data_IF_958275977343
#
_entry.id   IF_958275977343
#
_cell.length_a   1.000
_cell.length_b   1.000
_cell.length_c   1.000
_cell.angle_alpha   90.00
_cell.angle_beta   90.00
_cell.angle_gamma   90.00
#
_symmetry.space_group_name_H-M   'P 1'
#
loop_
_entity.id
_entity.type
_entity.pdbx_description
1 polymer ?
#
# COMPACT_ATOMS: atom_id res chain seq x y z
N UNK A 1 -0.91 -26.11 -3.38
CA UNK A 1 -1.25 -26.03 -2.05
C UNK A 1 -1.34 -24.59 -1.85
N UNK A 2 -2.27 -23.76 -2.27
CA UNK A 2 -1.93 -22.30 -1.32
C UNK A 2 -2.45 -22.23 0.21
N UNK A 3 -1.97 -21.70 0.99
CA UNK A 3 -1.96 -21.63 2.18
C UNK A 3 -3.25 -20.78 2.48
N UNK A 4 -4.17 -20.85 2.97
CA UNK A 4 -5.30 -19.90 3.30
C UNK A 4 -5.08 -18.39 3.99
N UNK A 5 -5.45 -17.69 3.02
CA UNK A 5 -5.76 -16.38 3.58
C UNK A 5 -6.18 -16.44 5.49
N UNK A 6 -5.42 -16.31 6.56
CA UNK A 6 -6.01 -15.64 7.32
C UNK A 6 -7.03 -14.70 7.85
N UNK A 7 -8.61 -14.80 7.54
CA UNK A 7 -9.65 -13.97 7.81
C UNK A 7 -9.10 -13.19 9.05
N UNK A 8 -8.76 -11.66 9.05
CA UNK A 8 -7.90 -11.11 10.42
C UNK A 8 -9.92 -10.76 10.79
N UNK A 9 -10.10 -10.94 12.10
CA UNK A 9 -11.71 -10.99 12.71
C UNK A 9 -11.31 -10.03 13.87
N UNK A 10 -12.02 -9.23 13.48
CA UNK A 10 -12.07 -7.97 14.37
C UNK A 10 -12.86 -8.94 15.69
N UNK A 11 -12.27 -8.31 17.10
CA UNK A 11 -12.58 -9.05 18.48
C UNK A 11 -13.62 -8.04 18.84
N UNK A 12 -14.73 -8.12 18.52
CA UNK A 12 -16.29 -7.38 19.37
C UNK A 12 -15.46 -7.16 20.67
N UNK A 13 -14.91 -7.63 21.52
CA UNK A 13 -14.55 -7.65 22.83
C UNK A 13 -13.12 -6.82 23.19
N UNK A 14 -12.55 -5.99 21.92
CA UNK A 14 -11.90 -5.30 21.79
C UNK A 14 -12.15 -3.79 22.25
N UNK A 15 -12.65 -3.70 23.24
CA UNK A 15 -12.87 -1.84 23.77
C UNK A 15 -11.38 -1.19 23.21
N UNK A 16 -11.44 -0.56 22.41
CA UNK A 16 -10.33 0.66 21.84
C UNK A 16 -10.39 1.71 22.72
N UNK A 17 -9.47 1.24 24.01
CA UNK A 17 -9.29 1.83 25.24
C UNK A 17 -9.23 3.61 25.23
N UNK A 18 -9.30 4.19 23.74
CA UNK A 18 -9.00 5.72 23.71
C UNK A 18 -9.96 5.98 23.11
N UNK A 19 -11.02 6.47 22.70
CA UNK A 19 -11.97 6.67 22.18
C UNK A 19 -11.39 8.08 21.41
N UNK A 20 -10.53 8.41 21.82
CA UNK A 20 -9.95 10.01 21.46
C UNK A 20 -9.68 9.62 19.43
N UNK A 21 -10.26 10.15 19.03
CA UNK A 21 -9.91 10.18 17.74
C UNK A 21 -8.90 10.99 17.36
N UNK A 22 -7.83 10.56 16.53
CA UNK A 22 -6.61 11.88 16.13
C UNK A 22 -6.90 12.62 15.22
N UNK A 23 -7.18 13.96 15.66
CA UNK A 23 -8.08 14.89 14.98
C UNK A 23 -7.78 15.47 13.81
N UNK A 24 -6.26 15.16 13.57
CA UNK A 24 -5.59 15.14 11.71
C UNK A 24 -5.93 13.86 10.68
N UNK A 25 -5.89 12.66 11.47
CA UNK A 25 -5.69 11.30 10.64
C UNK A 25 -7.43 10.63 10.81
N UNK A 26 -8.20 11.48 11.17
CA UNK A 26 -9.51 10.44 11.81
C UNK A 26 -9.18 9.26 11.72
N UNK A 27 -8.20 8.75 12.55
CA UNK A 27 -8.03 7.14 13.01
C UNK A 27 -7.88 7.48 14.83
N UNK A 28 -8.25 5.95 15.41
CA UNK A 28 -7.73 5.98 16.74
C UNK A 28 -6.62 5.71 17.24
N UNK A 29 -5.97 6.80 18.72
CA UNK A 29 -5.17 7.32 18.77
C UNK A 29 -4.06 6.34 19.11
N UNK A 30 -4.94 4.79 19.49
CA UNK A 30 -4.33 3.19 19.63
C UNK A 30 -4.01 2.91 18.56
N UNK A 31 -4.45 3.23 17.20
CA UNK A 31 -3.65 2.29 15.98
C UNK A 31 -2.16 4.04 15.53
N UNK A 32 -2.43 5.13 16.07
CA UNK A 32 -1.83 6.22 15.44
C UNK A 32 -0.43 5.72 16.59
N UNK A 33 -0.77 5.62 17.76
CA UNK A 33 0.45 4.71 18.73
C UNK A 33 1.05 3.18 18.84
N UNK A 34 0.17 2.58 17.68
CA UNK A 34 0.65 0.91 17.63
C UNK A 34 2.18 1.61 16.84
N UNK A 35 2.81 0.10 17.32
CA UNK A 35 4.23 0.11 16.79
C UNK A 35 4.05 -0.59 15.52
N UNK A 36 3.84 0.52 14.55
CA UNK A 36 3.66 -0.26 12.84
C UNK A 36 5.05 -1.75 12.49
N UNK A 37 5.07 -2.42 12.95
CA UNK A 37 5.63 -3.16 12.52
C UNK A 37 5.17 -4.42 12.28
N UNK A 38 4.07 -4.71 11.39
CA UNK A 38 3.28 -5.98 10.89
C UNK A 38 4.34 -5.57 9.63
N UNK A 39 5.07 -6.11 9.33
CA UNK A 39 5.10 -6.53 8.33
C UNK A 39 3.90 -7.18 6.89
N UNK A 40 3.38 -6.31 6.22
CA UNK A 40 2.46 -6.47 5.19
C UNK A 40 3.00 -7.38 4.31
N UNK A 41 2.40 -8.49 3.90
CA UNK A 41 2.63 -8.93 3.11
C UNK A 41 1.75 -9.34 1.48
N UNK A 42 1.99 -8.53 0.16
CA UNK A 42 0.83 -8.35 -0.94
C UNK A 42 1.44 -9.39 -1.31
N UNK A 43 0.42 -10.10 -2.16
CA UNK A 43 0.85 -10.85 -3.58
C UNK A 43 0.17 -9.93 -4.95
N UNK A 44 0.78 -9.12 -5.69
CA UNK A 44 0.37 -9.18 -6.56
C UNK A 44 0.49 -9.78 -8.21
N UNK A 45 -1.35 -9.84 -8.51
CA UNK A 45 -0.97 -10.55 -9.75
C UNK A 45 -1.26 -9.90 -11.24
N UNK A 46 -0.98 -9.90 -11.98
CA UNK A 46 -1.39 -8.58 -13.66
C UNK A 46 -2.76 -9.36 -13.34
N UNK A 47 -3.59 -10.36 -13.48
CA UNK A 47 -5.15 -10.57 -13.44
C UNK A 47 -5.59 -11.80 -12.56
N UNK A 48 -6.94 -12.13 -12.09
CA UNK A 48 -7.38 -13.06 -11.75
C UNK A 48 -7.44 -14.32 -11.88
N UNK A 49 -6.44 -14.54 -13.01
CA UNK A 49 -6.36 -15.94 -13.59
C UNK A 49 -4.64 -16.43 -13.17
N UNK A 50 -3.96 -14.84 -13.42
CA UNK A 50 -2.65 -15.74 -13.37
C UNK A 50 -2.23 -16.12 -12.63
N UNK A 51 -1.25 -17.56 -12.90
CA UNK A 51 -0.48 -18.11 -11.69
C UNK A 51 0.88 -17.62 -11.69
N UNK A 52 1.17 -16.72 -12.13
CA UNK A 52 2.75 -15.57 -12.25
C UNK A 52 2.48 -14.54 -10.92
N UNK A 53 2.82 -14.22 -10.10
CA UNK A 53 2.77 -13.35 -9.05
C UNK A 53 3.49 -12.70 -8.81
N UNK A 54 3.88 -11.68 -8.36
CA UNK A 54 4.93 -10.71 -7.31
C UNK A 54 4.70 -10.77 -6.12
N UNK A 55 5.59 -10.39 -5.38
CA UNK A 55 5.22 -10.01 -3.33
C UNK A 55 5.99 -8.77 -3.41
N UNK A 56 5.22 -7.96 -2.56
CA UNK A 56 5.46 -6.79 -2.50
C UNK A 56 5.43 -7.05 -0.82
N UNK A 57 6.25 -5.72 0.11
CA UNK A 57 6.35 -5.89 1.30
C UNK A 57 6.37 -4.30 1.70
N UNK A 58 5.86 -3.90 2.97
CA UNK A 58 5.46 -2.98 3.38
C UNK A 58 5.27 -3.10 4.75
N UNK A 59 6.31 -2.57 5.66
CA UNK A 59 6.57 -2.67 6.93
C UNK A 59 7.16 -1.22 7.46
N UNK A 60 6.45 -0.38 6.70
CA UNK A 60 6.46 1.15 7.49
C UNK A 60 4.92 2.23 7.25
N UNK A 61 4.72 3.27 7.46
CA UNK A 61 3.51 4.24 7.33
C UNK A 61 3.50 4.51 6.00
N UNK A 62 2.32 4.46 5.09
CA UNK A 62 1.90 4.83 3.86
C UNK A 62 0.52 5.10 3.78
N UNK A 63 0.25 6.01 3.00
CA UNK A 63 -0.76 6.11 2.18
C UNK A 63 -1.20 5.27 1.48
N UNK A 64 -2.66 5.46 0.71
CA UNK A 64 -3.65 4.36 0.14
C UNK A 64 -2.55 4.76 -1.23
N UNK A 65 -2.09 6.25 -1.54
CA UNK A 65 -1.56 6.45 -3.31
C UNK A 65 -0.28 5.81 -3.12
N UNK A 66 0.43 5.82 -2.07
CA UNK A 66 2.30 5.11 -2.43
C UNK A 66 1.86 3.80 -2.25
N UNK A 67 0.72 3.00 -1.43
CA UNK A 67 0.91 1.89 -1.88
C UNK A 67 0.69 1.81 -2.91
N UNK A 68 -0.20 2.12 -3.33
CA UNK A 68 -0.60 1.50 -4.81
C UNK A 68 0.68 1.74 -5.83
N UNK A 69 1.90 2.41 -5.54
CA UNK A 69 2.50 3.16 -6.59
C UNK A 69 3.66 2.12 -6.05
N UNK A 70 4.13 1.32 -4.81
CA UNK A 70 4.66 0.48 -4.38
C UNK A 70 4.13 -0.89 -5.30
N UNK A 71 2.60 -1.10 -5.37
CA UNK A 71 2.25 -2.49 -5.90
C UNK A 71 2.62 -2.34 -7.64
N UNK A 72 2.75 -1.14 -8.02
CA UNK A 72 2.64 -1.02 -9.38
C UNK A 72 4.31 -1.27 -10.08
N UNK A 73 5.17 -0.58 -8.99
CA UNK A 73 6.35 -0.82 -9.44
C UNK A 73 7.03 -2.52 -9.10
N UNK A 74 6.13 -2.96 -8.39
CA UNK A 74 6.56 -4.51 -8.10
C UNK A 74 6.36 -5.40 -9.36
N UNK A 75 5.17 -5.07 -9.64
CA UNK A 75 4.41 -5.42 -10.49
C UNK A 75 5.68 -4.92 -11.80
N UNK A 76 6.24 -3.85 -12.15
CA UNK A 76 6.85 -3.41 -13.24
C UNK A 76 8.22 -4.60 -13.08
N UNK A 77 8.76 -4.05 -11.66
CA UNK A 77 10.38 -5.25 -11.40
C UNK A 77 10.18 -6.36 -12.07
N UNK A 78 8.72 -6.75 -11.91
CA UNK A 78 8.93 -8.51 -11.66
C UNK A 78 9.00 -9.17 -13.04
N UNK A 79 8.95 -7.98 -14.05
CA UNK A 79 8.32 -8.38 -15.71
C UNK A 79 7.76 -9.27 -15.76
N UNK A 80 6.83 -9.76 -15.06
CA UNK A 80 5.53 -10.26 -15.19
C UNK A 80 4.86 -9.89 -16.48
N UNK A 81 4.34 -8.52 -16.44
CA UNK A 81 4.09 -8.04 -17.95
C UNK A 81 5.10 -7.07 -18.72
N UNK A 82 5.43 -7.51 -19.38
CA UNK A 82 6.76 -6.74 -20.31
C UNK A 82 5.99 -5.58 -20.69
N UNK A 83 4.60 -5.36 -21.18
CA UNK A 83 4.43 -4.02 -21.54
C UNK A 83 3.98 -3.41 -20.39
N UNK A 84 3.80 -3.54 -19.19
CA UNK A 84 3.41 -2.90 -18.28
C UNK A 84 4.87 -2.44 -17.60
N UNK A 85 5.83 -3.13 -17.90
CA UNK A 85 7.31 -2.82 -17.00
C UNK A 85 7.81 -1.68 -18.06
N UNK A 86 7.61 -1.70 -19.60
CA UNK A 86 8.27 -0.74 -20.34
C UNK A 86 7.68 0.23 -20.01
N UNK A 87 6.08 0.27 -19.94
CA UNK A 87 5.13 1.80 -20.05
C UNK A 87 5.62 2.36 -18.42
N UNK A 88 6.01 1.17 -17.50
CA UNK A 88 6.20 1.67 -16.18
C UNK A 88 7.25 2.70 -16.14
N UNK A 89 8.67 2.37 -16.85
CA UNK A 89 9.77 2.67 -16.82
C UNK A 89 9.78 3.58 -17.83
N UNK A 90 9.29 3.91 -18.80
CA UNK A 90 9.07 4.95 -19.39
C UNK A 90 8.58 5.82 -18.97
N UNK A 91 7.23 5.81 -18.53
CA UNK A 91 6.34 7.20 -17.74
C UNK A 91 6.70 7.08 -16.28
N UNK A 92 7.09 6.79 -15.39
CA UNK A 92 6.55 6.89 -14.32
C UNK A 92 7.66 6.23 -13.22
N UNK A 93 9.05 5.73 -14.01
CA UNK A 93 10.08 5.72 -12.78
C UNK A 93 10.45 6.47 -12.10
N UNK A 94 10.70 7.28 -12.90
CA UNK A 94 11.20 8.99 -12.07
C UNK A 94 10.62 9.62 -11.10
N UNK A 95 8.82 9.57 -11.24
CA UNK A 95 8.48 10.04 -10.28
C UNK A 95 8.24 9.20 -9.15
N UNK A 96 8.34 7.76 -9.26
CA UNK A 96 8.12 7.43 -8.10
C UNK A 96 9.58 7.37 -7.66
N UNK A 97 10.62 7.44 -8.23
CA UNK A 97 12.14 7.20 -7.36
C UNK A 97 12.01 8.74 -6.29
N UNK A 98 11.00 9.52 -6.98
CA UNK A 98 10.85 10.98 -6.20
C UNK A 98 10.24 10.34 -5.04
N UNK A 99 9.17 9.93 -5.34
CA UNK A 99 8.01 9.61 -4.13
C UNK A 99 8.50 9.03 -3.08
N UNK A 100 9.49 7.77 -3.36
CA UNK A 100 10.18 6.87 -2.37
C UNK A 100 11.66 7.99 -1.62
N UNK A 101 12.07 8.60 -2.03
CA UNK A 101 12.84 10.29 -1.46
C UNK A 101 12.14 10.86 -0.99
N UNK A 102 10.88 11.05 -1.36
CA UNK A 102 10.53 11.92 -0.15
C UNK A 102 9.63 11.76 0.96
N UNK A 103 9.14 10.04 1.19
CA UNK A 103 8.80 9.61 1.96
C UNK A 103 9.92 8.84 3.11
N UNK A 104 11.31 8.46 2.49
CA UNK A 104 12.29 8.38 3.04
C UNK A 104 12.49 9.78 4.43
N UNK A 105 12.72 11.19 3.43
CA UNK A 105 12.74 12.12 4.22
C UNK A 105 11.70 12.37 5.21
N UNK A 106 11.02 11.78 5.04
CA UNK A 106 9.49 11.89 6.61
C UNK A 106 10.00 10.92 7.20
N UNK A 107 10.05 10.99 8.26
CA UNK A 107 10.28 10.13 9.94
C UNK A 107 8.74 9.42 9.48
N UNK A 108 9.04 7.60 10.18
CA UNK A 108 8.10 6.72 9.83
C UNK A 108 7.62 7.34 10.92
N UNK A 109 6.11 7.83 10.69
CA UNK A 109 5.48 7.96 11.58
C UNK A 109 4.12 8.55 11.05
N UNK A 110 2.96 8.47 11.65
CA UNK A 110 1.35 8.55 10.90
C UNK A 110 1.22 10.02 10.34
N UNK A 111 2.20 10.86 10.39
CA UNK A 111 1.99 12.01 9.79
C UNK A 111 2.54 11.92 7.91
N UNK A 112 2.99 10.61 7.80
CA UNK A 112 3.18 10.09 6.53
C UNK A 112 1.33 9.75 5.37
N UNK A 113 0.47 9.79 6.05
CA UNK A 113 -0.28 9.61 5.90
C UNK A 113 -1.01 10.58 5.16
N UNK A 114 -0.58 12.01 5.86
CA UNK A 114 -1.62 13.17 5.00
C UNK A 114 -0.36 13.69 3.86
N UNK A 115 0.90 12.94 3.60
CA UNK A 115 1.72 13.06 2.51
C UNK A 115 0.80 13.56 1.42
N UNK A 116 1.17 14.19 0.44
CA UNK A 116 0.08 14.62 -0.41
C UNK A 116 1.37 13.43 -1.85
N UNK A 117 0.63 12.14 -2.38
CA UNK A 117 1.42 11.68 -3.67
C UNK A 117 0.94 11.70 -4.06
N UNK A 118 1.13 11.58 -5.62
CA UNK A 118 1.10 11.81 -7.03
C UNK A 118 -0.29 10.75 -7.50
N UNK A 119 -1.02 11.03 -8.06
CA UNK A 119 -2.27 9.98 -8.22
C UNK A 119 -1.32 8.88 -9.07
N UNK A 120 -1.31 7.44 -8.46
CA UNK A 120 -0.86 6.53 -9.30
C UNK A 120 -1.49 5.95 -10.41
N UNK A 121 -0.93 4.78 -11.25
CA UNK A 121 -1.13 4.68 -12.44
C UNK A 121 -2.76 3.68 -12.47
N UNK A 122 -3.42 4.16 -12.07
CA UNK A 122 -4.69 2.67 -11.49
C UNK A 122 -6.03 3.98 -12.62
N UNK A 123 -6.66 3.15 -13.38
CA UNK A 123 -8.01 3.50 -13.47
C UNK A 123 -9.18 2.70 -12.57
N UNK A 124 -9.75 3.53 -11.30
CA UNK A 124 -11.07 3.25 -10.66
C UNK A 124 -12.11 2.38 -11.64
N UNK A 125 -12.36 1.08 -11.16
CA UNK A 125 -13.09 0.13 -11.99
C UNK A 125 -14.41 1.35 -11.88
N UNK A 126 -15.39 1.44 -12.57
CA UNK A 126 -16.55 1.80 -12.73
C UNK A 126 -17.37 0.55 -12.19
N UNK A 127 -18.12 0.70 -10.89
CA UNK A 127 -18.90 -0.50 -10.57
C UNK A 127 -20.18 -0.20 -11.01
N UNK A 128 -20.34 -0.66 -11.96
CA UNK A 128 -21.94 -0.43 -12.89
C UNK A 128 -22.72 -1.04 -11.98
N UNK A 129 -23.59 -0.12 -11.45
CA UNK A 129 -24.68 -0.58 -10.06
C UNK A 129 -25.98 -1.00 -10.63
#
# INVERSE_FOLDING_TARGET
MSKPLKTIHEDPREEWLDNEVHRHYNMPMVVVRAEPHILMHCNVYRDTTSLLKTSACIDKWVNTEYFIWEMSAKLADSGVNPQWTEFFETQYKETWVQIQNEFESIADLPERFLHEVPVPPFEVAEANT
#
